data_IF_394341634331
#
_entry.id   IF_394341634331
#
_cell.length_a   1.000
_cell.length_b   1.000
_cell.length_c   1.000
_cell.angle_alpha   90.00
_cell.angle_beta   90.00
_cell.angle_gamma   90.00
#
_symmetry.space_group_name_H-M   'P 1'
#
loop_
_entity.id
_entity.type
_entity.pdbx_description
1 polymer ?
#
# COMPACT_ATOMS: atom_id res chain seq x y z
N UNK A 1 -10.10 -69.79 -14.20
CA UNK A 1 -11.60 -69.64 -13.89
C UNK A 1 -11.85 -70.26 -12.50
N UNK A 2 -11.30 -68.50 -11.37
CA UNK A 2 -12.08 -69.26 -10.03
C UNK A 2 -13.21 -68.06 -9.67
N UNK A 3 -14.34 -69.19 -9.43
CA UNK A 3 -15.65 -68.02 -8.91
C UNK A 3 -15.86 -67.41 -7.50
N UNK A 4 -16.04 -66.27 -7.69
CA UNK A 4 -16.63 -65.16 -6.54
C UNK A 4 -17.58 -65.64 -5.91
N UNK A 5 -17.62 -66.48 -4.94
CA UNK A 5 -18.61 -66.87 -4.31
C UNK A 5 -19.57 -65.19 -3.54
N UNK A 6 -20.01 -64.86 -3.61
CA UNK A 6 -20.94 -63.52 -3.25
C UNK A 6 -21.76 -64.26 -2.16
N UNK A 7 -21.82 -64.02 -1.29
CA UNK A 7 -22.16 -64.08 0.04
C UNK A 7 -23.43 -63.10 0.16
N UNK A 8 -24.54 -62.52 -0.33
CA UNK A 8 -25.24 -62.00 0.06
C UNK A 8 -26.18 -62.64 1.07
N UNK A 9 -25.56 -61.87 2.80
CA UNK A 9 -26.28 -62.11 4.20
C UNK A 9 -27.77 -60.76 3.69
N UNK A 10 -28.89 -61.18 3.20
CA UNK A 10 -29.94 -60.21 3.25
C UNK A 10 -30.38 -60.29 4.90
N UNK A 11 -29.73 -59.61 5.71
CA UNK A 11 -29.74 -59.01 7.02
C UNK A 11 -30.08 -57.82 6.88
N UNK A 12 -31.50 -57.47 6.68
CA UNK A 12 -32.08 -56.07 6.67
C UNK A 12 -31.62 -55.13 7.80
N UNK A 13 -31.29 -53.51 7.22
CA UNK A 13 -30.40 -52.93 8.31
C UNK A 13 -31.06 -52.69 9.90
N UNK A 14 -30.48 -53.24 10.80
CA UNK A 14 -31.15 -52.87 12.34
C UNK A 14 -30.96 -51.69 12.15
N UNK A 15 -32.46 -51.18 13.20
CA UNK A 15 -32.36 -50.07 13.54
C UNK A 15 -31.38 -49.18 14.29
N UNK A 16 -30.11 -49.93 14.88
CA UNK A 16 -29.19 -49.24 15.58
C UNK A 16 -27.81 -48.75 14.40
N UNK A 17 -28.01 -50.09 13.30
CA UNK A 17 -27.07 -49.14 12.10
C UNK A 17 -27.12 -47.74 11.77
N UNK A 18 -28.88 -48.40 11.31
CA UNK A 18 -29.40 -46.72 10.43
C UNK A 18 -28.89 -45.32 11.60
N UNK A 19 -29.26 -45.72 12.88
CA UNK A 19 -29.19 -44.52 13.80
C UNK A 19 -27.51 -44.14 14.13
N UNK A 20 -26.36 -45.30 13.59
CA UNK A 20 -25.50 -44.51 13.75
C UNK A 20 -24.72 -44.10 12.65
N UNK A 21 -25.61 -44.37 11.39
CA UNK A 21 -25.11 -44.09 10.20
C UNK A 21 -25.74 -42.59 9.72
N UNK A 22 -26.93 -41.99 10.41
CA UNK A 22 -27.60 -40.08 10.46
C UNK A 22 -27.13 -40.03 11.67
N UNK A 23 -26.49 -40.40 12.47
CA UNK A 23 -25.38 -39.57 13.74
C UNK A 23 -24.09 -39.09 12.68
N UNK A 24 -23.60 -40.26 12.46
CA UNK A 24 -21.96 -39.84 11.34
C UNK A 24 -22.40 -39.05 10.16
N UNK A 25 -23.31 -39.22 9.84
CA UNK A 25 -23.49 -38.47 8.71
C UNK A 25 -23.96 -37.02 8.72
N UNK A 26 -24.57 -36.56 10.55
CA UNK A 26 -24.66 -35.54 10.68
C UNK A 26 -23.57 -34.73 11.14
N UNK A 27 -22.90 -35.61 11.93
CA UNK A 27 -21.51 -34.67 12.47
C UNK A 27 -20.69 -33.88 11.08
N UNK A 28 -20.44 -35.07 10.03
CA UNK A 28 -19.70 -34.96 8.72
C UNK A 28 -20.46 -33.53 8.01
N UNK A 29 -21.90 -33.92 7.81
CA UNK A 29 -22.80 -32.21 7.35
C UNK A 29 -22.09 -31.38 8.31
N UNK A 30 -22.24 -31.14 9.62
CA UNK A 30 -21.59 -29.91 10.38
C UNK A 30 -20.35 -29.67 10.03
N UNK A 31 -19.89 -30.08 10.29
CA UNK A 31 -17.92 -30.43 10.05
C UNK A 31 -17.70 -29.73 8.64
N UNK A 32 -18.75 -30.17 7.66
CA UNK A 32 -18.19 -29.60 6.02
C UNK A 32 -18.78 -27.85 5.97
N UNK A 33 -20.55 -28.06 6.67
CA UNK A 33 -20.85 -26.68 7.13
C UNK A 33 -19.87 -25.50 7.62
N UNK A 34 -19.28 -25.92 8.15
CA UNK A 34 -18.41 -24.58 9.14
C UNK A 34 -16.75 -24.24 8.24
N UNK A 35 -16.27 -24.99 7.40
CA UNK A 35 -15.62 -24.38 6.12
C UNK A 35 -15.82 -23.86 4.96
N UNK A 36 -17.20 -23.70 4.87
CA UNK A 36 -17.92 -22.42 3.55
C UNK A 36 -17.64 -21.32 3.62
N UNK A 37 -18.38 -21.03 5.44
CA UNK A 37 -18.24 -19.18 5.16
C UNK A 37 -16.52 -18.80 5.18
N UNK A 38 -15.34 -19.75 5.50
CA UNK A 38 -14.18 -19.31 5.79
C UNK A 38 -13.71 -18.95 4.17
N UNK A 39 -14.20 -20.04 3.07
CA UNK A 39 -13.82 -19.82 1.44
C UNK A 39 -14.26 -18.46 1.26
N UNK A 40 -15.56 -18.02 1.11
CA UNK A 40 -16.01 -16.70 0.98
C UNK A 40 -15.48 -15.50 0.96
N UNK A 41 -15.51 -15.38 2.34
CA UNK A 41 -14.96 -14.67 3.59
C UNK A 41 -12.89 -14.43 3.10
N UNK A 42 -12.56 -15.60 2.99
CA UNK A 42 -11.09 -15.08 2.20
C UNK A 42 -10.79 -14.31 0.52
N UNK A 43 -12.39 -15.20 -0.26
CA UNK A 43 -12.53 -14.40 -1.26
C UNK A 43 -12.33 -13.08 -1.77
N UNK A 44 -13.60 -12.26 -0.72
CA UNK A 44 -13.51 -11.50 -0.45
C UNK A 44 -12.49 -9.99 -0.43
N UNK A 45 -11.88 -10.86 0.82
CA UNK A 45 -10.73 -10.51 1.13
C UNK A 45 -9.45 -10.31 0.35
N UNK A 46 -9.59 -11.07 -0.74
CA UNK A 46 -8.78 -11.22 -1.84
C UNK A 46 -8.54 -10.60 -3.22
N UNK A 47 -10.32 -10.06 -2.96
CA UNK A 47 -10.68 -9.37 -4.38
C UNK A 47 -10.10 -7.84 -4.15
N UNK A 48 -10.83 -7.45 -2.79
CA UNK A 48 -10.24 -6.00 -1.90
C UNK A 48 -8.86 -5.63 -2.35
N UNK A 49 -7.98 -6.61 -1.80
CA UNK A 49 -6.71 -6.47 -1.53
C UNK A 49 -6.33 -6.41 -3.14
N UNK A 50 -6.41 -7.10 -4.11
CA UNK A 50 -6.14 -6.82 -5.63
C UNK A 50 -6.34 -5.56 -6.14
N UNK A 51 -7.32 -5.05 -5.83
CA UNK A 51 -8.07 -3.45 -5.89
C UNK A 51 -6.85 -2.47 -5.57
N UNK A 52 -7.13 -2.29 -3.89
CA UNK A 52 -6.28 -1.61 -3.58
C UNK A 52 -4.82 -1.36 -3.83
N UNK A 53 -4.41 -2.60 -4.25
CA UNK A 53 -2.74 -2.91 -4.25
C UNK A 53 -2.57 -2.66 -6.08
N UNK A 54 -3.42 -2.20 -6.85
CA UNK A 54 -3.76 -1.62 -8.28
C UNK A 54 -3.92 0.32 -7.85
N UNK A 55 -4.43 0.34 -6.81
CA UNK A 55 -4.59 1.61 -6.65
C UNK A 55 -3.27 2.33 -5.80
N UNK A 56 -2.60 1.81 -5.08
CA UNK A 56 -1.36 2.03 -4.73
C UNK A 56 -0.37 2.16 -5.54
N UNK A 57 -0.27 1.04 -6.62
CA UNK A 57 0.43 1.65 -7.83
C UNK A 57 0.13 2.44 -8.49
N UNK A 58 -1.11 3.05 -8.71
CA UNK A 58 -1.21 4.16 -9.47
C UNK A 58 -1.17 5.25 -8.98
N UNK A 59 -1.46 5.27 -7.39
CA UNK A 59 -1.29 6.48 -6.80
C UNK A 59 0.43 6.71 -6.73
N UNK A 60 1.14 5.80 -6.54
CA UNK A 60 2.89 5.74 -6.69
C UNK A 60 2.86 6.38 -8.20
N UNK A 61 2.59 5.81 -9.11
CA UNK A 61 2.92 6.29 -10.46
C UNK A 61 2.26 7.85 -10.77
N UNK A 62 1.37 8.37 -10.24
CA UNK A 62 0.60 9.63 -10.27
C UNK A 62 1.78 10.69 -9.29
N UNK A 63 2.22 10.07 -8.13
CA UNK A 63 3.11 11.01 -7.37
C UNK A 63 4.57 11.55 -8.19
N UNK A 64 4.85 10.56 -8.68
CA UNK A 64 6.30 9.73 -9.45
C UNK A 64 6.48 11.10 -10.80
N UNK A 65 4.82 11.41 -11.00
CA UNK A 65 4.91 12.32 -12.16
C UNK A 65 5.11 14.13 -11.96
N UNK A 66 4.75 14.29 -10.85
CA UNK A 66 5.06 15.42 -9.93
C UNK A 66 5.98 15.96 -10.07
N UNK A 67 6.26 17.47 -10.83
CA UNK A 67 7.22 17.91 -11.73
C UNK A 67 7.34 18.35 -10.03
N UNK A 68 8.85 18.06 -8.99
CA UNK A 68 9.31 18.74 -8.32
C UNK A 68 10.31 19.84 -8.42
N UNK A 69 10.84 21.01 -8.09
CA UNK A 69 11.72 21.91 -8.50
C UNK A 69 12.02 22.43 -7.38
N UNK A 70 13.41 22.90 -6.94
CA UNK A 70 14.10 23.61 -6.32
C UNK A 70 14.78 24.56 -7.07
N UNK A 71 14.84 25.98 -6.75
CA UNK A 71 15.91 26.75 -7.07
C UNK A 71 17.14 26.15 -6.48
N UNK A 72 18.17 26.26 -6.96
CA UNK A 72 19.70 25.97 -6.79
C UNK A 72 20.07 27.09 -5.46
N UNK A 73 20.03 27.09 -4.58
CA UNK A 73 21.17 27.70 -3.43
C UNK A 73 22.05 26.81 -3.17
N UNK A 74 23.52 27.42 -2.75
CA UNK A 74 24.88 26.29 -3.13
C UNK A 74 25.03 25.54 -1.58
N UNK A 75 23.79 24.91 -1.10
CA UNK A 75 23.53 24.33 0.06
C UNK A 75 24.22 22.80 0.00
N UNK A 76 24.93 22.67 0.88
CA UNK A 76 25.65 21.21 1.43
C UNK A 76 24.67 19.96 1.52
N UNK A 77 23.21 20.25 1.62
CA UNK A 77 22.28 19.30 1.87
C UNK A 77 20.80 20.08 2.07
N UNK A 78 19.79 19.45 2.37
CA UNK A 78 18.62 19.74 1.89
C UNK A 78 18.03 20.28 3.55
N UNK A 79 17.46 21.92 3.45
CA UNK A 79 16.91 22.18 4.38
C UNK A 79 15.88 22.29 4.86
N UNK A 80 15.24 22.65 5.95
CA UNK A 80 13.42 22.61 6.42
C UNK A 80 12.93 23.57 5.51
N UNK A 81 13.44 24.29 4.49
CA UNK A 81 12.97 25.46 3.86
C UNK A 81 12.66 24.79 2.43
N UNK A 82 13.68 23.87 2.05
CA UNK A 82 13.61 23.59 0.67
C UNK A 82 12.09 22.01 1.18
N UNK A 83 12.16 21.71 1.78
CA UNK A 83 11.17 20.53 2.49
C UNK A 83 10.16 21.33 2.43
N UNK A 84 9.68 22.43 3.12
CA UNK A 84 8.37 22.95 2.99
C UNK A 84 7.88 23.66 2.03
N UNK A 85 9.19 23.50 0.60
CA UNK A 85 8.58 24.04 -0.87
C UNK A 85 8.46 22.79 -1.57
N UNK A 86 8.86 21.59 -1.06
CA UNK A 86 8.58 20.20 -1.83
C UNK A 86 7.21 20.03 -1.32
N UNK A 87 6.77 19.96 -0.14
CA UNK A 87 5.18 19.86 0.33
C UNK A 87 4.33 20.97 -0.04
N UNK A 88 4.44 21.92 -0.27
CA UNK A 88 3.59 23.01 -0.67
C UNK A 88 3.54 22.82 -2.53
N UNK A 89 4.29 22.83 -2.92
CA UNK A 89 4.31 22.00 -4.28
C UNK A 89 3.10 20.78 -4.34
N UNK A 90 3.73 20.10 -3.81
CA UNK A 90 3.00 18.51 -3.49
C UNK A 90 1.37 18.68 -3.09
N UNK A 91 0.89 19.66 -2.80
CA UNK A 91 0.01 19.87 -1.98
C UNK A 91 -0.84 20.69 -2.71
N UNK A 92 -0.34 21.48 -3.75
CA UNK A 92 -0.72 22.64 -4.80
C UNK A 92 -1.39 21.46 -6.13
N UNK A 93 -0.55 20.35 -6.17
CA UNK A 93 -0.51 19.66 -7.43
C UNK A 93 -1.62 18.56 -6.98
N UNK A 94 -1.73 18.12 -6.04
CA UNK A 94 -2.85 17.35 -5.36
C UNK A 94 -4.19 18.12 -5.24
N UNK A 95 -4.08 19.15 -4.49
CA UNK A 95 -5.31 19.98 -4.45
C UNK A 95 -6.63 19.91 -5.74
N UNK A 96 -5.74 20.21 -6.72
CA UNK A 96 -5.84 20.23 -8.34
C UNK A 96 -6.48 18.88 -8.54
N UNK A 97 -6.41 17.92 -8.23
CA UNK A 97 -6.50 16.57 -8.54
C UNK A 97 -8.38 16.51 -8.71
N UNK A 98 -8.96 15.88 -9.84
CA UNK A 98 -10.41 15.65 -9.86
C UNK A 98 -11.03 14.57 -8.76
N UNK A 99 -10.04 13.23 -8.77
CA UNK A 99 -10.41 12.07 -7.77
C UNK A 99 -10.01 12.06 -6.76
N UNK A 100 -9.67 13.27 -5.69
CA UNK A 100 -9.51 13.49 -4.94
C UNK A 100 -10.54 13.98 -3.50
N UNK A 101 -11.20 13.63 -2.82
CA UNK A 101 -11.73 14.24 -1.52
C UNK A 101 -11.10 15.67 -1.26
N UNK A 102 -11.04 16.92 -1.91
CA UNK A 102 -10.46 17.86 -1.24
C UNK A 102 -10.35 18.54 0.44
N UNK A 103 -11.33 18.07 0.61
CA UNK A 103 -11.93 18.35 2.12
C UNK A 103 -10.64 17.61 2.90
N UNK A 104 -10.39 16.45 2.60
CA UNK A 104 -9.57 15.37 2.99
C UNK A 104 -7.79 15.39 2.99
N UNK A 105 -7.11 15.96 2.43
CA UNK A 105 -5.84 16.37 1.76
C UNK A 105 -5.55 17.35 2.92
N UNK A 106 -4.44 16.61 3.42
CA UNK A 106 -3.58 17.10 4.27
C UNK A 106 -2.10 16.83 4.29
N UNK A 107 -0.93 17.16 4.10
CA UNK A 107 0.21 17.68 4.21
C UNK A 107 1.13 17.71 5.31
N UNK A 108 1.81 17.13 6.17
CA UNK A 108 2.57 17.74 7.30
C UNK A 108 4.29 17.37 7.03
N UNK A 109 4.83 18.46 7.56
CA UNK A 109 6.28 18.37 7.30
C UNK A 109 6.68 17.95 8.92
N UNK A 110 7.67 16.76 8.83
CA UNK A 110 8.71 17.11 10.24
C UNK A 110 9.77 17.59 9.88
N UNK A 111 10.04 18.90 11.02
CA UNK A 111 11.26 19.67 10.22
C UNK A 111 12.61 19.07 10.89
N UNK A 112 12.37 17.93 12.09
CA UNK A 112 13.84 17.46 12.86
C UNK A 112 14.12 16.23 11.90
N UNK A 113 13.10 15.78 11.24
CA UNK A 113 13.47 14.74 10.06
C UNK A 113 13.92 14.63 9.05
N UNK A 114 12.91 16.22 8.50
CA UNK A 114 13.00 16.44 7.25
C UNK A 114 11.93 15.62 6.19
N UNK A 115 11.31 14.96 6.75
CA UNK A 115 9.87 13.53 6.12
C UNK A 115 9.01 15.10 6.59
N UNK A 116 8.31 14.57 4.75
CA UNK A 116 6.73 14.92 4.27
C UNK A 116 5.62 13.81 4.76
N UNK A 117 4.89 14.08 5.17
CA UNK A 117 3.84 13.00 5.23
C UNK A 117 2.20 13.32 4.27
N UNK A 118 2.06 12.93 3.44
CA UNK A 118 0.87 13.34 2.20
C UNK A 118 -0.12 12.44 3.35
N UNK A 119 -1.64 12.53 3.57
CA UNK A 119 -2.91 11.92 4.03
C UNK A 119 -3.94 12.62 2.77
N UNK A 120 -4.67 11.85 2.19
CA UNK A 120 -5.82 12.32 1.24
C UNK A 120 -6.88 11.20 1.18
N UNK A 121 -7.83 11.20 0.69
CA UNK A 121 -8.99 10.21 0.50
C UNK A 121 -9.27 9.92 -0.59
N UNK A 122 -9.40 9.61 -1.55
CA UNK A 122 -10.03 9.04 -3.22
C UNK A 122 -11.47 8.97 -3.20
N UNK A 123 -11.98 9.23 -4.22
CA UNK A 123 -13.47 9.63 -4.45
C UNK A 123 -14.22 8.19 -3.90
N UNK A 124 -13.50 7.16 -4.43
CA UNK A 124 -13.15 5.67 -4.18
C UNK A 124 -13.66 5.32 -2.27
N UNK A 125 -13.77 6.30 -2.13
CA UNK A 125 -13.93 5.50 -0.10
C UNK A 125 -12.17 5.44 0.33
N UNK A 126 -11.50 5.12 -0.34
CA UNK A 126 -9.90 4.19 -0.14
C UNK A 126 -8.97 5.69 0.83
N UNK A 127 -8.38 5.60 2.22
CA UNK A 127 -7.83 6.46 2.30
C UNK A 127 -6.05 6.28 1.99
N UNK A 128 -5.17 6.96 1.39
CA UNK A 128 -3.84 6.61 1.09
C UNK A 128 -3.50 7.74 1.93
N UNK A 129 -2.47 6.87 2.47
CA UNK A 129 -0.70 8.09 3.00
C UNK A 129 0.48 7.71 2.25
N UNK A 130 1.17 8.58 2.59
CA UNK A 130 2.26 8.78 1.48
C UNK A 130 3.44 9.56 2.43
N UNK A 131 4.37 8.76 2.69
CA UNK A 131 5.32 9.09 3.92
C UNK A 131 6.63 9.42 2.35
N UNK A 132 7.17 10.47 2.08
CA UNK A 132 8.20 10.78 1.75
C UNK A 132 9.78 11.18 2.88
N UNK A 133 10.42 10.30 2.92
CA UNK A 133 11.77 10.63 3.54
C UNK A 133 13.15 11.63 2.87
N UNK A 134 13.72 11.72 4.08
CA UNK A 134 14.72 12.95 3.21
C UNK A 134 15.20 11.86 2.58
N UNK A 135 16.30 12.40 1.27
CA UNK A 135 17.52 11.32 0.78
C UNK A 135 18.39 11.09 2.14
N UNK A 136 18.75 9.35 1.98
CA UNK A 136 19.81 9.26 3.31
C UNK A 136 20.84 10.04 3.14
N UNK A 137 21.49 10.74 4.40
CA UNK A 137 22.54 11.59 4.26
C UNK A 137 23.92 11.04 3.95
N UNK A 138 24.71 11.28 3.23
CA UNK A 138 26.22 11.22 3.55
C UNK A 138 26.82 10.57 4.91
N UNK A 139 27.45 9.98 4.79
CA UNK A 139 28.07 9.19 6.09
C UNK A 139 28.95 10.05 6.33
N UNK A 140 29.55 11.06 6.76
CA UNK A 140 30.93 11.81 7.39
C UNK A 140 31.53 12.19 6.02
N UNK A 141 31.53 13.78 6.01
CA UNK A 141 32.13 15.16 5.35
C UNK A 141 31.11 15.37 4.18
N UNK A 142 30.26 16.20 4.17
CA UNK A 142 29.49 16.96 2.86
C UNK A 142 30.30 17.59 1.91
N UNK A 143 31.72 17.46 1.89
CA UNK A 143 32.51 18.47 1.09
C UNK A 143 31.93 18.20 -0.31
N UNK A 144 31.76 16.82 -0.84
CA UNK A 144 31.53 16.40 -2.16
C UNK A 144 29.91 15.76 -1.94
N UNK A 145 29.32 16.60 -2.91
CA UNK A 145 27.91 16.61 -3.62
C UNK A 145 27.62 15.41 -3.78
N UNK A 146 28.60 14.30 -4.40
CA UNK A 146 28.34 13.41 -5.42
C UNK A 146 28.35 11.86 -4.42
N UNK A 147 28.48 11.81 -2.76
CA UNK A 147 28.49 10.99 -2.04
C UNK A 147 27.22 10.21 -1.46
N UNK A 148 25.93 11.07 -1.88
CA UNK A 148 24.39 10.36 -1.83
C UNK A 148 24.66 9.31 -3.17
N UNK A 149 23.94 9.02 -2.58
CA UNK A 149 23.35 7.68 -3.33
C UNK A 149 22.03 8.10 -4.25
N UNK A 150 21.64 9.41 -3.94
CA UNK A 150 20.77 9.31 -4.67
C UNK A 150 20.57 10.84 -4.91
N UNK A 151 21.92 11.58 -5.00
CA UNK A 151 21.77 12.80 -5.15
C UNK A 151 22.51 12.90 -6.28
N UNK A 152 22.07 13.78 -7.82
CA UNK A 152 22.93 13.68 -8.96
C UNK A 152 22.76 15.47 -9.04
N UNK A 153 23.72 15.67 -10.47
CA UNK A 153 24.10 16.96 -10.31
C UNK A 153 23.17 17.46 -10.79
N UNK A 154 21.72 17.18 -11.29
CA UNK A 154 20.66 17.86 -11.51
C UNK A 154 19.28 17.96 -10.81
N UNK A 155 19.33 16.73 -10.01
CA UNK A 155 18.28 16.03 -9.37
C UNK A 155 18.69 15.71 -8.25
N UNK A 156 17.68 15.10 -7.39
CA UNK A 156 18.10 14.13 -6.06
C UNK A 156 16.50 13.35 -5.83
N UNK A 157 16.87 12.21 -5.83
CA UNK A 157 15.39 10.91 -5.06
C UNK A 157 15.58 11.04 -3.47
N UNK A 158 14.05 11.01 -3.55
CA UNK A 158 13.49 10.67 -1.55
C UNK A 158 12.84 9.50 -2.17
N UNK A 159 12.71 8.56 -1.38
CA UNK A 159 12.21 7.44 -1.04
C UNK A 159 10.79 7.99 -0.88
N UNK A 160 9.68 7.32 -1.07
CA UNK A 160 8.62 7.47 -0.78
C UNK A 160 8.16 5.93 -1.14
N UNK A 161 7.34 5.91 0.47
CA UNK A 161 6.07 4.91 0.75
C UNK A 161 5.10 5.17 0.92
N UNK A 162 3.99 4.44 0.04
CA UNK A 162 2.61 4.62 -0.16
C UNK A 162 2.12 3.78 1.18
N UNK A 163 0.84 3.89 1.54
CA UNK A 163 -0.08 2.75 2.18
C UNK A 163 -1.48 3.05 1.72
N UNK A 164 -1.97 2.37 1.95
CA UNK A 164 -3.75 2.18 0.91
C UNK A 164 -4.66 1.75 2.40
N UNK A 165 -5.39 2.50 2.74
CA UNK A 165 -6.35 1.86 3.29
C UNK A 165 -7.90 1.61 3.17
N UNK A 166 -8.56 1.15 3.32
CA UNK A 166 -10.15 0.76 2.97
C UNK A 166 -10.85 1.94 3.84
N UNK A 167 -10.64 2.96 4.53
CA UNK A 167 -11.38 3.43 5.06
C UNK A 167 -10.42 4.60 5.85
N UNK A 168 -11.36 5.88 5.84
CA UNK A 168 -11.20 7.16 7.01
C UNK A 168 -10.70 6.24 8.45
N UNK A 169 -11.07 5.75 9.03
CA UNK A 169 -10.85 4.89 10.38
C UNK A 169 -10.45 3.56 10.60
N UNK A 170 -9.71 2.91 9.42
CA UNK A 170 -8.85 2.00 9.36
C UNK A 170 -7.60 2.81 10.11
N UNK A 171 -6.92 1.39 10.70
CA UNK A 171 -5.61 1.66 11.11
C UNK A 171 -4.77 0.55 10.48
N UNK A 172 -5.39 -0.01 9.89
CA UNK A 172 -4.24 -1.41 8.98
C UNK A 172 -3.71 -0.65 7.37
N UNK A 173 -2.81 -0.81 6.98
CA UNK A 173 -2.92 -0.39 5.71
C UNK A 173 -3.56 -2.07 4.97
N UNK A 174 -4.29 -1.67 3.96
CA UNK A 174 -4.55 -3.23 3.14
C UNK A 174 -3.01 -3.41 1.77
N UNK A 175 -2.67 -2.52 1.61
CA UNK A 175 -1.36 -2.69 0.59
C UNK A 175 -1.02 -1.46 1.15
N UNK A 176 0.42 -1.65 0.39
CA UNK A 176 1.81 -0.77 0.92
C UNK A 176 2.38 -1.17 -0.83
N UNK A 177 3.30 0.21 -1.38
CA UNK A 177 3.93 0.18 -2.10
C UNK A 177 4.87 1.28 -1.96
N UNK A 178 6.52 1.30 -2.72
CA UNK A 178 7.54 2.04 -2.45
C UNK A 178 7.90 2.48 -4.10
N UNK A 179 8.47 3.84 -3.73
CA UNK A 179 8.75 4.50 -4.85
C UNK A 179 9.43 5.45 -4.97
N UNK A 180 10.57 6.68 -5.72
CA UNK A 180 11.35 7.67 -5.31
C UNK A 180 10.68 9.22 -6.43
N UNK A 181 10.72 9.42 -5.70
CA UNK A 181 10.34 10.94 -6.14
C UNK A 181 11.57 11.78 -6.65
N UNK A 182 11.34 12.12 -7.74
CA UNK A 182 12.44 13.02 -8.27
C UNK A 182 12.54 14.42 -7.99
N UNK A 183 13.19 15.27 -7.31
CA UNK A 183 12.97 16.50 -7.03
C UNK A 183 14.30 17.23 -8.01
N UNK A 184 14.05 18.07 -9.38
CA UNK A 184 14.67 18.70 -10.30
C UNK A 184 15.48 20.11 -9.51
N UNK A 185 16.71 20.10 -9.57
CA UNK A 185 17.62 21.39 -9.22
C UNK A 185 17.53 22.21 -10.74
N UNK A 186 16.57 23.60 -10.20
CA UNK A 186 17.63 24.38 -11.93
C UNK A 186 18.29 25.10 -11.06
N UNK A 187 19.63 25.66 -12.07
CA UNK A 187 20.18 26.46 -12.16
C UNK A 187 19.60 27.48 -11.88
N UNK A 188 20.00 28.74 -11.14
CA UNK A 188 19.67 30.08 -10.95
C UNK A 188 20.02 30.59 -12.49
N UNK A 189 18.88 31.04 -13.05
CA UNK A 189 19.29 31.67 -14.10
C UNK A 189 19.63 33.13 -13.85
N UNK A 190 21.71 33.42 -14.31
CA UNK A 190 21.85 34.78 -13.52
C UNK A 190 21.11 35.84 -15.07
N UNK A 191 21.23 36.54 -14.16
CA UNK A 191 20.96 38.13 -14.79
C UNK A 191 21.64 38.27 -16.11
#
# INVERSE_FOLDING_TARGET
MNRFRQNWNEKGLTLVEILATLVILGIVFIGIMTLFPQMTLFNERTEVKLDTMNVARQETSVLKTIPLELKWEKVTGMTEADNNLIAGQLETVLKNRPDLVESSLSVTTNPGALDITLNYSLDNGNRVEAHVQKPDQCSDDCTDIKKFDEVFDTFFLRKMKIEVYESATSTNPISKNYGYLKVERKPEVGP
#
